data_IF_835150323382
#
_entry.id   IF_835150323382
#
_cell.length_a   1.000
_cell.length_b   1.000
_cell.length_c   1.000
_cell.angle_alpha   90.00
_cell.angle_beta   90.00
_cell.angle_gamma   90.00
#
_symmetry.space_group_name_H-M   'P 1'
#
loop_
_entity.id
_entity.type
_entity.pdbx_description
1 polymer ?
#
# COMPACT_ATOMS: atom_id res chain seq x y z
N UNK A 1 56.56 35.86 47.67
CA UNK A 1 56.40 36.91 48.36
C UNK A 1 55.50 36.84 48.86
N UNK A 2 55.32 36.79 50.52
CA UNK A 2 54.35 37.18 51.26
C UNK A 2 52.73 36.94 50.86
N UNK A 3 52.21 35.91 52.19
CA UNK A 3 51.27 35.67 52.73
C UNK A 3 50.38 37.16 53.39
N UNK A 4 49.85 37.54 54.06
CA UNK A 4 49.25 36.41 55.08
C UNK A 4 47.21 36.27 55.28
N UNK A 5 46.95 35.63 55.46
CA UNK A 5 46.72 35.20 56.97
C UNK A 5 45.46 36.29 58.01
N UNK A 6 44.22 36.21 58.10
CA UNK A 6 43.52 36.33 59.32
C UNK A 6 42.34 35.76 59.67
N UNK A 7 42.29 35.16 60.72
CA UNK A 7 41.69 34.80 61.35
C UNK A 7 39.95 34.85 61.86
N UNK A 8 39.40 33.81 62.11
CA UNK A 8 38.38 33.79 63.22
C UNK A 8 37.43 34.75 63.61
N UNK A 9 36.00 33.64 63.74
CA UNK A 9 35.14 34.28 64.87
C UNK A 9 34.01 33.21 64.60
N UNK A 10 34.13 32.16 65.35
CA UNK A 10 33.02 31.36 65.94
C UNK A 10 31.53 32.09 66.53
N UNK A 11 30.47 32.07 65.98
CA UNK A 11 29.08 32.22 67.19
C UNK A 11 28.25 31.28 66.77
N UNK A 12 28.13 30.00 68.06
CA UNK A 12 27.22 29.22 67.82
C UNK A 12 25.68 30.17 68.59
N UNK A 13 24.76 29.52 67.99
CA UNK A 13 23.54 29.88 68.13
C UNK A 13 22.79 28.28 68.04
N UNK A 14 22.41 27.79 69.08
CA UNK A 14 21.28 26.69 69.10
C UNK A 14 19.55 27.17 69.34
N UNK A 15 18.95 26.96 68.46
CA UNK A 15 17.78 27.00 69.00
C UNK A 15 16.82 26.10 68.45
N UNK A 16 16.48 25.32 68.53
CA UNK A 16 15.32 24.36 68.48
C UNK A 16 13.95 24.20 67.61
N UNK A 17 14.01 23.19 67.52
CA UNK A 17 12.64 21.88 67.28
C UNK A 17 11.22 22.75 66.72
N UNK A 18 11.08 22.43 65.32
CA UNK A 18 9.46 22.95 65.29
C UNK A 18 9.73 21.60 64.12
N UNK A 19 9.65 20.47 64.07
CA UNK A 19 8.63 19.32 63.58
C UNK A 19 7.27 19.06 63.00
N UNK A 20 7.38 20.13 61.44
CA UNK A 20 5.88 20.00 60.83
C UNK A 20 6.11 18.83 60.23
N UNK A 21 5.46 17.92 60.01
CA UNK A 21 5.24 16.65 59.03
C UNK A 21 4.25 17.01 57.79
N UNK A 22 4.49 17.67 56.58
CA UNK A 22 4.00 18.05 55.58
C UNK A 22 3.92 16.50 55.00
N UNK A 23 3.06 16.02 54.93
CA UNK A 23 2.07 14.68 54.16
C UNK A 23 2.13 15.20 52.72
N UNK A 24 3.26 14.80 51.99
CA UNK A 24 3.19 14.92 50.66
C UNK A 24 2.30 14.00 50.08
N UNK A 25 1.48 14.80 49.68
CA UNK A 25 0.09 14.18 48.47
C UNK A 25 0.88 13.92 47.21
N UNK A 26 1.68 12.76 46.58
CA UNK A 26 2.16 12.28 45.69
C UNK A 26 0.65 12.33 43.92
N UNK A 27 1.17 13.52 43.57
CA UNK A 27 0.10 13.56 42.74
C UNK A 27 0.02 11.94 41.66
N UNK A 28 -1.25 11.51 41.65
CA UNK A 28 -2.02 10.50 40.96
C UNK A 28 -1.12 10.38 39.32
N UNK A 29 -0.22 10.46 39.11
CA UNK A 29 0.01 10.20 37.51
C UNK A 29 -1.50 9.64 36.60
N UNK A 30 -2.15 10.16 35.54
CA UNK A 30 -3.33 9.03 35.24
C UNK A 30 -2.34 8.06 34.59
N UNK A 31 -2.80 6.83 34.85
CA UNK A 31 -2.10 5.97 34.36
C UNK A 31 -3.19 5.58 32.41
N UNK A 32 -2.21 6.18 31.69
CA UNK A 32 -2.09 6.07 30.31
C UNK A 32 -2.28 4.46 30.15
N UNK A 33 -3.87 4.27 29.83
CA UNK A 33 -4.77 3.09 29.37
C UNK A 33 -3.94 3.11 28.02
N UNK A 34 -2.86 2.03 28.11
CA UNK A 34 -2.06 1.63 26.52
C UNK A 34 -3.17 1.40 25.66
N UNK A 35 -3.62 2.21 24.87
CA UNK A 35 -4.32 1.79 23.90
C UNK A 35 -3.58 0.58 22.75
N UNK A 36 -4.21 -1.00 22.84
CA UNK A 36 -3.93 -1.98 22.61
C UNK A 36 -3.86 -1.85 20.89
N UNK A 37 -2.80 -1.37 20.39
CA UNK A 37 -2.77 -1.06 18.90
C UNK A 37 -3.05 -2.26 18.64
N UNK A 38 -4.10 -2.53 17.68
CA UNK A 38 -4.29 -3.35 16.58
C UNK A 38 -2.94 -3.53 16.16
N UNK A 39 -2.84 -4.77 15.57
CA UNK A 39 -1.87 -4.79 14.76
C UNK A 39 -2.12 -4.48 13.18
N UNK A 40 -1.20 -3.45 12.37
CA UNK A 40 -1.47 -2.62 11.39
C UNK A 40 -1.56 -3.95 10.33
N UNK A 41 -2.27 -3.89 10.19
CA UNK A 41 -3.18 -5.16 8.94
C UNK A 41 -2.45 -4.98 7.85
N UNK A 42 -1.36 -5.97 7.24
CA UNK A 42 -0.37 -5.88 5.94
C UNK A 42 -1.51 -5.71 4.87
N UNK A 43 -1.61 -4.10 4.13
CA UNK A 43 -2.51 -4.42 3.06
C UNK A 43 -2.20 -5.67 1.76
N UNK A 44 -3.76 -5.70 1.19
CA UNK A 44 -3.60 -7.35 1.02
C UNK A 44 -3.45 -6.68 -0.58
N UNK A 45 -2.33 -7.20 -1.46
CA UNK A 45 -1.98 -6.41 -2.84
C UNK A 45 -1.95 -8.27 -3.81
N UNK A 46 -2.44 -8.04 -5.23
CA UNK A 46 -2.31 -8.55 -6.10
C UNK A 46 -1.81 -8.34 -7.67
N UNK A 47 -0.98 -8.44 -8.03
CA UNK A 47 -0.84 -8.32 -9.60
C UNK A 47 -1.43 -9.75 -10.02
N UNK A 48 -1.90 -9.60 -11.19
CA UNK A 48 -2.13 -10.77 -12.12
C UNK A 48 -1.89 -10.29 -13.55
N UNK A 49 -0.90 -11.09 -13.90
CA UNK A 49 -0.19 -11.07 -15.61
C UNK A 49 -0.98 -11.80 -16.71
N UNK A 50 -1.30 -11.25 -17.55
CA UNK A 50 -2.40 -11.79 -18.59
C UNK A 50 -1.00 -11.36 -19.92
N UNK A 51 -0.62 -12.34 -20.34
CA UNK A 51 0.30 -12.43 -21.69
C UNK A 51 -0.27 -13.00 -22.82
N UNK A 52 -1.25 -13.47 -22.72
CA UNK A 52 -1.91 -14.24 -24.10
C UNK A 52 -3.02 -13.60 -24.38
N UNK A 53 -2.89 -14.02 -25.75
CA UNK A 53 -4.39 -13.51 -26.61
C UNK A 53 -5.11 -14.58 -26.70
N UNK A 54 -5.96 -14.91 -25.55
CA UNK A 54 -6.96 -16.00 -25.22
C UNK A 54 -8.27 -15.34 -24.29
N UNK A 55 -9.51 -15.48 -25.22
CA UNK A 55 -10.57 -15.29 -24.34
C UNK A 55 -10.72 -15.33 -22.76
N UNK A 56 -9.84 -16.67 -23.17
CA UNK A 56 -10.32 -17.87 -21.60
C UNK A 56 -10.07 -17.44 -20.86
N UNK A 57 -8.44 -17.49 -21.21
CA UNK A 57 -7.16 -16.65 -20.26
C UNK A 57 -7.71 -15.05 -19.62
N UNK A 58 -8.40 -14.19 -20.10
CA UNK A 58 -8.56 -13.11 -20.12
C UNK A 58 -9.80 -13.33 -19.40
N UNK A 59 -11.00 -14.19 -19.35
CA UNK A 59 -11.69 -14.34 -17.97
C UNK A 59 -11.26 -14.80 -17.01
N UNK A 60 -10.65 -15.69 -17.11
CA UNK A 60 -10.09 -16.62 -15.85
C UNK A 60 -9.62 -15.14 -15.24
N UNK A 61 -8.77 -14.41 -15.44
CA UNK A 61 -8.09 -12.83 -14.85
C UNK A 61 -8.97 -12.70 -14.26
N UNK A 62 -9.76 -11.71 -15.09
CA UNK A 62 -11.33 -11.11 -14.44
C UNK A 62 -12.11 -12.16 -13.19
N UNK A 63 -12.12 -13.25 -13.56
CA UNK A 63 -13.14 -14.18 -12.27
C UNK A 63 -12.06 -14.40 -11.31
N UNK A 64 -10.55 -14.50 -10.92
CA UNK A 64 -9.77 -14.33 -9.92
C UNK A 64 -9.80 -12.83 -9.46
N UNK A 65 -9.56 -12.06 -10.38
CA UNK A 65 -9.95 -10.58 -9.49
C UNK A 65 -10.88 -10.52 -8.82
N UNK A 66 -11.94 -10.83 -9.13
CA UNK A 66 -13.63 -10.80 -8.59
C UNK A 66 -13.27 -12.04 -7.40
N UNK A 67 -12.82 -12.69 -7.84
CA UNK A 67 -13.07 -13.76 -6.35
C UNK A 67 -11.87 -13.31 -5.21
N UNK A 68 -10.88 -12.60 -5.57
CA UNK A 68 -9.94 -12.18 -4.29
C UNK A 68 -10.84 -10.68 -3.97
N UNK A 69 -11.53 -9.95 -4.29
CA UNK A 69 -12.12 -9.04 -4.11
C UNK A 69 -13.06 -9.33 -3.14
N UNK A 70 -14.28 -10.18 -3.78
CA UNK A 70 -15.13 -10.82 -2.91
C UNK A 70 -14.92 -11.75 -1.18
N UNK A 71 -13.74 -12.24 -1.36
CA UNK A 71 -12.95 -12.65 -0.34
C UNK A 71 -12.69 -11.25 0.54
N UNK A 72 -11.85 -10.60 0.32
CA UNK A 72 -11.22 -9.57 1.09
C UNK A 72 -12.39 -8.78 1.08
N UNK A 73 -13.83 -8.77 1.20
CA UNK A 73 -15.00 -8.02 1.29
C UNK A 73 -15.41 -8.44 2.31
N UNK A 74 -15.28 -9.96 2.31
CA UNK A 74 -16.12 -10.49 3.19
C UNK A 74 -15.84 -10.90 4.62
N UNK A 75 -14.48 -10.28 4.83
CA UNK A 75 -13.36 -10.03 5.96
C UNK A 75 -13.81 -8.42 6.24
N UNK A 76 -14.50 -7.86 5.78
CA UNK A 76 -14.54 -5.94 5.93
C UNK A 76 -12.88 -5.68 5.68
N UNK A 77 -11.73 -6.47 4.65
CA UNK A 77 -10.79 -6.08 4.41
C UNK A 77 -10.77 -5.30 3.10
N UNK A 78 -9.86 -4.75 2.75
CA UNK A 78 -9.84 -4.27 1.44
C UNK A 78 -8.17 -4.30 0.56
N UNK A 79 -8.65 -4.68 -0.24
CA UNK A 79 -7.56 -5.04 -1.61
C UNK A 79 -7.35 -4.70 -2.92
N UNK A 80 -6.16 -4.45 -2.85
CA UNK A 80 -5.70 -3.71 -3.92
C UNK A 80 -5.35 -4.85 -5.30
N UNK A 81 -5.79 -4.88 -6.26
CA UNK A 81 -5.46 -5.71 -7.88
C UNK A 81 -4.85 -4.62 -8.97
N UNK A 82 -4.04 -5.07 -9.54
CA UNK A 82 -3.57 -4.89 -10.54
C UNK A 82 -3.62 -6.06 -11.98
N UNK A 83 -3.90 -5.73 -12.86
CA UNK A 83 -4.05 -7.31 -14.07
C UNK A 83 -3.13 -6.18 -14.92
N UNK A 84 -1.92 -6.65 -15.31
CA UNK A 84 -0.98 -6.01 -15.90
C UNK A 84 -0.94 -7.10 -17.18
N UNK A 85 -1.46 -6.59 -18.39
CA UNK A 85 -0.99 -7.02 -19.44
C UNK A 85 0.28 -6.47 -20.58
N UNK A 86 0.59 -7.82 -21.19
CA UNK A 86 1.86 -7.20 -21.76
C UNK A 86 1.89 -8.51 -23.11
N UNK A 87 2.54 -8.33 -24.42
CA UNK A 87 2.98 -9.29 -25.20
C UNK A 87 1.54 -9.49 -25.82
N UNK A 88 1.03 -10.83 -26.76
CA UNK A 88 -0.25 -11.00 -27.25
C UNK A 88 -1.55 -10.61 -26.14
N UNK A 89 -0.98 -10.44 -24.52
CA UNK A 89 -2.20 -9.98 -23.76
C UNK A 89 -2.57 -8.82 -23.99
N UNK A 90 -1.99 -7.92 -24.39
CA UNK A 90 -2.66 -6.70 -24.57
C UNK A 90 -3.64 -6.51 -25.40
N UNK A 91 -4.12 -7.22 -25.96
CA UNK A 91 -5.37 -7.53 -26.86
C UNK A 91 -6.57 -7.40 -25.51
N UNK A 92 -6.60 -7.77 -24.53
CA UNK A 92 -7.25 -7.80 -23.30
C UNK A 92 -7.80 -6.53 -23.44
N UNK A 93 -6.71 -4.89 -23.63
CA UNK A 93 -7.01 -3.76 -23.13
C UNK A 93 -6.84 -3.13 -24.27
N UNK A 94 -6.99 -3.45 -25.51
CA UNK A 94 -7.18 -2.54 -27.03
C UNK A 94 -8.60 -2.41 -27.07
N UNK A 95 -8.85 -1.09 -27.54
CA UNK A 95 -10.43 -0.66 -27.82
C UNK A 95 -10.81 -1.23 -28.90
N UNK A 96 -9.97 -1.16 -30.00
CA UNK A 96 -10.76 -2.42 -30.87
C UNK A 96 -10.48 -3.85 -31.03
N UNK A 97 -9.96 -4.54 -30.57
CA UNK A 97 -9.77 -6.21 -29.89
C UNK A 97 -10.35 -6.92 -29.07
N UNK A 98 -10.46 -6.07 -27.76
CA UNK A 98 -10.32 -6.82 -26.77
C UNK A 98 -12.02 -7.16 -26.08
N UNK A 99 -12.59 -8.76 -26.02
CA UNK A 99 -13.57 -9.28 -26.28
C UNK A 99 -14.01 -9.01 -24.86
N UNK A 100 -13.43 -8.24 -23.39
CA UNK A 100 -13.85 -8.16 -21.99
C UNK A 100 -14.26 -6.79 -22.13
N UNK A 101 -14.29 -5.99 -22.57
CA UNK A 101 -14.06 -4.46 -22.56
C UNK A 101 -15.32 -3.97 -21.73
N UNK A 102 -16.71 -4.97 -21.86
CA UNK A 102 -18.00 -4.70 -20.76
C UNK A 102 -17.71 -5.11 -18.80
N UNK A 103 -16.95 -6.22 -19.24
CA UNK A 103 -16.37 -6.89 -18.40
C UNK A 103 -15.61 -5.73 -17.38
N UNK A 104 -14.21 -5.68 -17.95
CA UNK A 104 -13.53 -4.87 -17.15
C UNK A 104 -14.15 -3.40 -16.57
N UNK A 105 -14.65 -2.72 -17.47
CA UNK A 105 -15.90 -1.45 -17.37
C UNK A 105 -16.54 -1.74 -15.79
N UNK A 106 -17.56 -3.31 -15.83
CA UNK A 106 -18.60 -3.36 -14.74
C UNK A 106 -17.37 -3.82 -13.53
N UNK A 107 -16.07 -4.62 -13.69
CA UNK A 107 -15.38 -4.32 -12.84
C UNK A 107 -14.73 -3.47 -11.74
N UNK A 108 -14.51 -2.60 -12.72
CA UNK A 108 -13.63 -1.31 -12.09
C UNK A 108 -14.81 -0.79 -10.74
N UNK A 109 -16.54 -0.74 -11.15
CA UNK A 109 -17.37 -0.05 -10.37
C UNK A 109 -17.39 -1.13 -9.11
N UNK A 110 -17.56 -2.33 -9.25
CA UNK A 110 -17.95 -3.15 -8.70
C UNK A 110 -16.73 -3.16 -7.44
N UNK A 111 -15.25 -3.06 -7.58
CA UNK A 111 -14.15 -2.87 -6.99
C UNK A 111 -14.12 -2.46 -5.67
N UNK A 112 -14.84 -1.23 -5.44
CA UNK A 112 -15.16 -0.45 -4.34
C UNK A 112 -16.14 -1.14 -3.15
N UNK A 113 -15.18 -0.69 -1.91
CA UNK A 113 -13.92 0.29 -1.65
C UNK A 113 -12.67 -0.20 -1.94
N UNK A 114 -12.12 -1.34 -2.79
CA UNK A 114 -11.13 -2.37 -2.84
C UNK A 114 -10.89 -1.84 -4.19
N UNK A 115 -9.26 -1.48 -4.74
CA UNK A 115 -9.38 -1.02 -5.82
C UNK A 115 -8.80 -2.05 -6.85
N UNK A 116 -9.60 -2.09 -7.96
CA UNK A 116 -8.81 -2.84 -9.31
C UNK A 116 -7.98 -2.08 -10.40
N UNK A 117 -6.99 -1.72 -11.17
CA UNK A 117 -5.94 -1.37 -12.05
C UNK A 117 -5.85 -2.17 -12.96
N UNK A 118 -5.90 -1.47 -14.26
CA UNK A 118 -5.43 -2.13 -15.64
C UNK A 118 -4.10 -1.70 -16.03
N UNK A 119 -3.17 -2.39 -16.24
CA UNK A 119 -1.81 -1.64 -16.72
C UNK A 119 -1.27 -2.25 -17.99
N UNK A 120 -1.60 -1.53 -18.91
CA UNK A 120 -1.42 -2.10 -20.80
C UNK A 120 0.34 -1.58 -20.77
N UNK A 121 0.91 -2.45 -21.18
CA UNK A 121 2.66 -2.19 -21.65
C UNK A 121 2.27 -1.36 -23.02
N UNK A 122 3.34 -0.24 -22.85
CA UNK A 122 3.56 0.54 -23.70
C UNK A 122 4.54 -0.31 -25.01
N UNK A 123 5.36 -0.54 -24.25
CA UNK A 123 6.23 -1.32 -25.05
C UNK A 123 6.27 -2.23 -26.45
N UNK A 124 5.10 -3.09 -25.49
CA UNK A 124 3.92 -4.21 -26.38
C UNK A 124 3.40 -3.19 -27.21
N UNK A 125 2.65 -2.00 -26.96
CA UNK A 125 1.27 -1.05 -27.71
C UNK A 125 2.62 -0.51 -29.20
N UNK A 126 3.68 -0.22 -28.82
CA UNK A 126 4.39 0.67 -29.52
C UNK A 126 4.96 -0.44 -30.63
N UNK A 127 5.35 -1.65 -30.12
CA UNK A 127 5.49 -2.83 -31.08
C UNK A 127 4.57 -3.56 -32.14
N UNK A 128 3.02 -3.70 -31.66
CA UNK A 128 1.91 -3.69 -32.13
C UNK A 128 1.68 -2.51 -33.41
N UNK A 129 1.85 -1.49 -32.97
CA UNK A 129 1.68 -0.28 -33.61
C UNK A 129 2.28 -0.11 -34.92
N UNK A 130 3.87 -0.34 -34.80
CA UNK A 130 5.06 -0.60 -35.94
C UNK A 130 4.27 -1.71 -36.84
N UNK A 131 3.99 -2.90 -36.45
CA UNK A 131 3.62 -3.74 -36.84
C UNK A 131 2.11 -4.17 -37.44
N UNK A 132 1.55 -3.49 -36.94
CA UNK A 132 0.12 -3.21 -38.32
C UNK A 132 0.12 -2.03 -38.30
N UNK A 133 1.10 -1.26 -38.78
CA UNK A 133 1.01 -0.05 -39.34
C UNK A 133 -0.25 1.01 -39.05
N UNK A 134 -1.24 1.18 -37.94
CA UNK A 134 -2.06 2.20 -37.11
C UNK A 134 -1.51 2.41 -36.01
N UNK A 135 -1.95 3.50 -34.78
CA UNK A 135 -2.10 3.59 -33.90
C UNK A 135 -2.99 2.81 -32.91
N UNK A 136 -2.63 1.87 -31.57
CA UNK A 136 -3.11 1.60 -30.92
C UNK A 136 -3.77 2.30 -29.56
N UNK A 137 -5.28 2.45 -30.10
CA UNK A 137 -5.96 2.65 -28.50
C UNK A 137 -6.45 1.66 -27.67
N UNK A 138 -5.96 2.49 -26.49
CA UNK A 138 -6.39 1.66 -25.16
C UNK A 138 -7.10 1.92 -24.63
N UNK A 139 -8.30 1.29 -23.76
CA UNK A 139 -9.70 1.86 -23.35
C UNK A 139 -9.51 2.30 -21.83
N UNK A 140 -10.49 3.27 -21.73
CA UNK A 140 -10.64 4.09 -20.56
C UNK A 140 -9.97 3.60 -19.68
N UNK A 141 -10.57 2.27 -18.90
CA UNK A 141 -10.39 1.79 -17.77
C UNK A 141 -9.05 1.61 -17.01
N UNK A 142 -8.20 1.48 -18.10
CA UNK A 142 -6.98 0.87 -18.39
C UNK A 142 -5.75 1.98 -18.41
N UNK A 143 -4.43 2.31 -17.76
CA UNK A 143 -3.21 2.95 -17.78
C UNK A 143 -2.17 2.22 -18.55
N UNK A 144 -1.39 3.51 -19.53
CA UNK A 144 -0.10 3.08 -19.89
C UNK A 144 0.72 3.16 -19.11
N UNK A 145 1.83 1.75 -18.65
CA UNK A 145 2.81 1.62 -18.02
C UNK A 145 3.99 1.49 -19.12
N UNK A 146 5.17 2.06 -18.90
CA UNK A 146 6.03 2.10 -19.87
C UNK A 146 6.74 0.74 -19.95
N UNK A 147 6.79 -0.20 -19.45
CA UNK A 147 6.55 -2.33 -19.07
C UNK A 147 6.18 -2.58 -18.40
N UNK A 148 4.58 -3.65 -18.76
CA UNK A 148 4.59 -4.48 -18.30
C UNK A 148 4.84 -5.21 -16.86
N UNK A 149 5.87 -5.94 -18.10
CA UNK A 149 6.87 -7.10 -17.33
C UNK A 149 7.76 -6.76 -16.23
N UNK A 150 8.33 -5.01 -16.50
CA UNK A 150 9.04 -4.50 -15.19
C UNK A 150 7.90 -3.65 -14.22
N UNK A 151 6.77 -3.47 -14.69
CA UNK A 151 5.68 -2.73 -13.51
C UNK A 151 5.50 -4.07 -12.56
N UNK A 152 5.52 -5.37 -13.25
CA UNK A 152 4.51 -6.46 -12.87
C UNK A 152 6.31 -7.03 -11.48
N UNK A 153 7.11 -7.06 -11.77
CA UNK A 153 8.26 -6.89 -11.03
C UNK A 153 8.40 -5.96 -9.71
N UNK A 154 8.68 -4.67 -10.03
CA UNK A 154 8.08 -3.67 -8.93
C UNK A 154 7.22 -3.70 -8.17
N UNK A 155 6.12 -4.03 -8.63
CA UNK A 155 5.08 -4.52 -7.97
C UNK A 155 5.46 -5.73 -6.86
N UNK A 156 6.24 -6.70 -7.42
CA UNK A 156 6.43 -7.92 -6.59
C UNK A 156 7.45 -7.11 -5.33
N UNK A 157 8.74 -6.51 -5.82
CA UNK A 157 9.39 -5.95 -4.67
C UNK A 157 8.66 -4.81 -4.01
N UNK A 158 7.98 -4.44 -4.26
CA UNK A 158 6.64 -3.61 -3.12
C UNK A 158 5.54 -4.53 -2.44
N UNK A 159 5.85 -5.47 -2.14
CA UNK A 159 5.23 -6.95 -1.66
C UNK A 159 3.87 -7.60 -1.88
N UNK A 160 3.32 -7.25 -3.30
CA UNK A 160 2.21 -7.69 -3.98
C UNK A 160 2.78 -9.41 -4.33
N UNK A 161 1.54 -10.10 -4.10
CA UNK A 161 1.85 -11.12 -4.67
C UNK A 161 1.28 -11.04 -6.06
N UNK A 162 2.34 -12.12 -6.56
CA UNK A 162 1.67 -12.53 -8.25
C UNK A 162 0.70 -13.46 -8.26
N UNK A 163 0.47 -13.60 -9.67
CA UNK A 163 -0.35 -14.58 -10.08
C UNK A 163 -0.83 -14.97 -11.64
N UNK A 164 -0.38 -16.16 -11.87
CA UNK A 164 -0.64 -15.89 -13.35
C UNK A 164 -1.91 -17.00 -13.46
N UNK A 165 -3.03 -16.33 -14.33
CA UNK A 165 -4.27 -17.35 -14.84
C UNK A 165 -3.93 -18.31 -15.60
#
# INVERSE_FOLDING_TARGET
MCAPLFRAAIITFAALLATSAAIAASPRQPTATAAKQEPVQKPHRVVIQVDQNDPAVMNLALNNASNVIDYYRSKKQDVSVDIVTYGPGLHMLRADTSPVKDRIAHLKDYAFPSTIRFSACNNTRQNMEKSEGHPIEIIKEASIVPSGVVHAMELQEQGWSYLRP
#
